data_IF_314862113955
#
_entry.id   IF_314862113955
#
_cell.length_a   1.000
_cell.length_b   1.000
_cell.length_c   1.000
_cell.angle_alpha   90.00
_cell.angle_beta   90.00
_cell.angle_gamma   90.00
#
_symmetry.space_group_name_H-M   'P 1'
#
loop_
_entity.id
_entity.type
_entity.pdbx_description
1 polymer ?
#
# COMPACT_ATOMS: atom_id res chain seq x y z
N UNK A 1 -13.93 -3.04 13.58
CA UNK A 1 -13.34 -2.24 12.56
C UNK A 1 -12.96 -2.95 11.15
N UNK A 2 -13.32 -2.75 10.23
CA UNK A 2 -12.79 -2.85 8.88
C UNK A 2 -11.98 -2.26 8.16
N UNK A 3 -10.78 -2.56 7.62
CA UNK A 3 -9.81 -1.70 6.98
C UNK A 3 -9.02 -2.69 5.88
N UNK A 4 -9.49 -1.99 4.41
CA UNK A 4 -8.90 -2.81 3.62
C UNK A 4 -7.24 -1.85 3.47
N UNK A 5 -6.56 -2.76 2.63
CA UNK A 5 -5.21 -2.24 1.82
C UNK A 5 -5.49 -2.31 0.96
N UNK A 6 -4.81 -1.25 -0.04
CA UNK A 6 -4.57 -1.34 -1.37
C UNK A 6 -2.94 -0.79 -1.91
N UNK A 7 -2.49 -1.82 -2.07
CA UNK A 7 -1.02 -1.85 -2.25
C UNK A 7 -0.38 -2.54 -3.05
N UNK A 8 0.78 -2.70 -2.78
CA UNK A 8 2.52 -3.70 -3.26
C UNK A 8 2.62 -4.46 -2.26
N UNK A 9 3.79 -4.93 -2.59
CA UNK A 9 4.85 -5.74 -1.84
C UNK A 9 5.51 -4.58 -0.72
N UNK A 10 5.01 -3.40 -0.41
CA UNK A 10 5.33 -2.48 1.23
C UNK A 10 4.23 -2.76 1.78
N UNK A 11 3.33 -3.30 1.57
CA UNK A 11 1.89 -3.81 2.29
C UNK A 11 2.02 -5.31 2.31
N UNK A 12 2.38 -5.96 1.60
CA UNK A 12 2.24 -7.48 1.35
C UNK A 12 3.58 -8.14 2.23
N UNK A 13 4.27 -7.41 2.31
CA UNK A 13 6.08 -7.95 3.35
C UNK A 13 5.05 -7.54 4.68
N UNK A 14 5.61 -8.97 5.62
CA UNK A 14 5.65 -8.46 7.01
C UNK A 14 3.84 -8.60 7.47
N UNK A 15 3.43 -9.12 6.17
CA UNK A 15 1.82 -9.21 6.25
C UNK A 15 1.32 -7.94 7.16
N UNK A 16 1.58 -6.55 6.62
CA UNK A 16 1.40 -5.26 7.14
C UNK A 16 -0.37 -5.01 7.64
N UNK A 17 -0.97 -5.40 6.95
CA UNK A 17 -2.37 -5.34 7.80
C UNK A 17 -2.19 -6.39 9.06
N UNK A 18 -2.14 -7.41 8.80
CA UNK A 18 -2.02 -8.28 9.87
C UNK A 18 -1.15 -7.43 11.07
N UNK A 19 -0.45 -7.16 10.42
CA UNK A 19 0.30 -6.31 11.95
C UNK A 19 0.04 -5.40 12.61
N UNK A 20 -1.08 -4.37 11.44
CA UNK A 20 -1.80 -3.28 12.13
C UNK A 20 -3.11 -4.06 12.63
N UNK A 21 -3.19 -4.63 12.57
CA UNK A 21 -4.64 -5.75 13.32
C UNK A 21 -4.05 -5.96 14.46
N UNK A 22 -2.74 -6.93 14.72
CA UNK A 22 -2.53 -7.17 16.16
C UNK A 22 -2.14 -6.02 16.79
N UNK A 23 -1.21 -4.64 16.57
CA UNK A 23 -1.03 -3.56 17.50
C UNK A 23 -2.60 -2.96 17.35
N UNK A 24 -3.38 -2.84 16.72
CA UNK A 24 -4.89 -2.22 17.03
C UNK A 24 -5.77 -2.84 17.75
N UNK A 25 -5.59 -4.42 18.04
CA UNK A 25 -6.34 -5.06 18.94
C UNK A 25 -6.03 -5.18 20.50
N UNK A 26 -4.58 -4.61 20.37
CA UNK A 26 -3.88 -4.39 21.74
C UNK A 26 -3.50 -3.44 22.37
N UNK A 27 -4.09 -2.56 21.72
CA UNK A 27 -4.26 -1.26 22.31
C UNK A 27 -5.33 -0.15 22.62
N UNK A 28 -6.00 -0.93 21.82
CA UNK A 28 -7.62 -0.56 21.82
C UNK A 28 -8.78 -1.34 22.34
N UNK A 29 -8.68 -1.06 23.53
CA UNK A 29 -9.76 -2.08 24.34
C UNK A 29 -11.24 -2.55 23.83
N UNK A 30 -11.74 -3.73 23.49
CA UNK A 30 -12.61 -4.35 23.14
C UNK A 30 -12.67 -4.27 21.26
N UNK A 31 -11.53 -3.22 21.00
CA UNK A 31 -11.59 -3.51 19.23
C UNK A 31 -11.52 -4.81 18.97
N UNK A 32 -12.50 -5.24 17.93
CA UNK A 32 -11.57 -6.21 16.92
C UNK A 32 -11.60 -5.53 15.53
N UNK A 33 -10.23 -6.16 14.47
CA UNK A 33 -10.51 -5.34 13.60
C UNK A 33 -10.41 -6.59 12.41
N UNK A 34 -11.05 -6.26 11.34
CA UNK A 34 -10.82 -7.13 10.17
C UNK A 34 -10.26 -6.53 9.30
N UNK A 35 -9.15 -6.81 8.76
CA UNK A 35 -7.45 -6.50 7.90
C UNK A 35 -7.72 -7.30 6.53
N UNK A 36 -8.32 -6.24 5.19
CA UNK A 36 -8.17 -7.36 4.02
C UNK A 36 -6.66 -6.52 3.29
N UNK A 37 -6.49 -7.12 2.25
CA UNK A 37 -5.79 -6.36 1.39
C UNK A 37 -5.88 -7.17 -0.15
N UNK A 38 -5.50 -5.85 -0.95
CA UNK A 38 -5.30 -6.47 -2.27
C UNK A 38 -3.82 -6.12 -2.68
N UNK A 39 -3.01 -6.76 -3.14
CA UNK A 39 -1.23 -6.40 -3.94
C UNK A 39 -1.03 -7.02 -5.22
N UNK A 40 -0.66 -6.14 -5.77
CA UNK A 40 0.49 -6.45 -7.09
C UNK A 40 1.34 -5.94 -7.35
N UNK A 41 3.11 -7.15 -7.14
CA UNK A 41 4.19 -6.41 -6.89
C UNK A 41 4.57 -5.27 -7.60
N UNK A 42 5.34 -4.65 -7.35
CA UNK A 42 5.70 -2.88 -8.11
C UNK A 42 4.54 -1.89 -8.52
N UNK A 43 3.15 -2.34 -8.20
CA UNK A 43 1.99 -1.54 -8.79
C UNK A 43 2.10 -0.76 -8.35
N UNK A 44 1.27 0.91 -8.61
CA UNK A 44 0.27 2.23 -8.36
C UNK A 44 -0.30 1.98 -8.37
N UNK A 45 -1.53 3.15 -7.58
CA UNK A 45 -2.49 2.82 -7.53
C UNK A 45 -3.10 3.02 -9.02
N UNK A 46 -2.58 3.88 -9.98
CA UNK A 46 -3.08 3.89 -10.95
C UNK A 46 -3.29 2.53 -11.88
N UNK A 47 -2.31 1.31 -11.49
CA UNK A 47 -2.77 0.06 -12.45
C UNK A 47 -3.83 -0.50 -11.49
N UNK A 48 -3.81 -0.28 -10.32
CA UNK A 48 -5.05 -0.82 -9.26
C UNK A 48 -6.06 -0.55 -9.80
N UNK A 49 -6.03 0.97 -10.17
CA UNK A 49 -7.21 2.05 -10.98
C UNK A 49 -7.56 1.07 -11.96
N UNK A 50 -6.90 1.18 -12.95
CA UNK A 50 -7.14 1.16 -14.56
C UNK A 50 -6.92 -0.23 -14.92
N UNK A 51 -6.13 -0.85 -14.81
CA UNK A 51 -5.81 -2.43 -15.24
C UNK A 51 -6.26 -3.02 -14.14
N UNK A 52 -6.52 -3.33 -12.98
CA UNK A 52 -6.65 -4.82 -11.70
C UNK A 52 -8.08 -4.45 -11.20
N UNK A 53 -8.73 -2.75 -11.24
CA UNK A 53 -9.96 -2.48 -11.00
C UNK A 53 -10.20 -3.35 -9.13
N UNK A 54 -9.09 -2.87 -8.86
CA UNK A 54 -9.01 -3.04 -7.00
C UNK A 54 -10.12 -2.75 -6.63
N UNK A 55 -10.03 -1.75 -6.72
CA UNK A 55 -12.02 -0.60 -6.29
C UNK A 55 -12.79 -1.53 -6.01
N UNK A 56 -13.21 -2.05 -6.90
CA UNK A 56 -14.13 -3.22 -6.59
C UNK A 56 -14.13 -4.08 -5.15
N UNK A 57 -13.28 -4.28 -4.37
CA UNK A 57 -12.77 -4.54 -2.79
C UNK A 57 -13.80 -3.20 -2.27
N UNK A 58 -13.20 -2.11 -2.76
CA UNK A 58 -13.78 -1.20 -2.05
C UNK A 58 -15.04 -1.41 -2.18
N UNK A 59 -16.07 -1.06 -3.27
CA UNK A 59 -16.81 -1.18 -3.29
C UNK A 59 -18.50 -2.11 -3.04
N UNK A 60 -17.61 -3.69 -2.64
CA UNK A 60 -18.61 -4.86 -2.47
C UNK A 60 -19.33 -4.69 -1.82
N UNK A 61 -19.79 -3.86 -1.03
CA UNK A 61 -20.70 -3.86 0.30
C UNK A 61 -22.45 -3.03 -1.30
N UNK A 62 -21.70 -2.29 -2.00
CA UNK A 62 -22.69 -2.06 -2.99
C UNK A 62 -22.56 -1.87 -4.55
N UNK A 63 -21.59 -2.59 -5.12
CA UNK A 63 -21.23 -2.81 -6.32
C UNK A 63 -22.02 -4.02 -6.64
N UNK A 64 -23.14 -4.08 -7.72
CA UNK A 64 -23.62 -5.06 -8.79
C UNK A 64 -22.80 -6.40 -9.19
N UNK A 65 -23.27 -6.89 -9.86
CA UNK A 65 -22.79 -8.42 -10.52
C UNK A 65 -22.26 -8.00 -11.89
N UNK A 66 -23.19 -7.04 -12.32
CA UNK A 66 -23.32 -6.45 -13.46
C UNK A 66 -21.96 -5.70 -14.17
N UNK A 67 -21.55 -4.59 -12.63
CA UNK A 67 -20.73 -3.92 -12.73
C UNK A 67 -19.42 -4.61 -12.46
N UNK A 68 -19.20 -5.61 -11.75
CA UNK A 68 -17.97 -6.76 -11.59
C UNK A 68 -17.66 -7.46 -12.99
N UNK A 69 -18.74 -7.79 -13.39
CA UNK A 69 -18.83 -8.76 -14.40
C UNK A 69 -18.14 -7.58 -15.75
N UNK A 70 -18.47 -6.35 -15.84
CA UNK A 70 -17.99 -5.16 -17.18
C UNK A 70 -16.11 -5.27 -16.63
N UNK A 71 -16.31 -4.98 -15.30
CA UNK A 71 -14.57 -4.88 -15.08
C UNK A 71 -13.89 -6.31 -15.39
N UNK A 72 -14.51 -6.96 -15.70
CA UNK A 72 -14.08 -8.35 -15.60
C UNK A 72 -13.79 -8.48 -17.39
N UNK A 73 -15.07 -7.96 -18.24
CA UNK A 73 -14.88 -7.79 -19.60
C UNK A 73 -13.63 -6.82 -19.87
N UNK A 74 -13.53 -5.89 -19.35
CA UNK A 74 -12.28 -4.58 -19.51
C UNK A 74 -10.82 -5.37 -19.35
N UNK A 75 -10.54 -6.07 -18.06
CA UNK A 75 -9.24 -6.42 -18.01
C UNK A 75 -9.28 -7.86 -18.86
N UNK A 76 -10.46 -8.74 -19.37
CA UNK A 76 -9.84 -9.74 -20.43
C UNK A 76 -9.96 -8.81 -21.87
N UNK A 77 -10.08 -7.98 -22.09
CA UNK A 77 -9.89 -6.97 -23.41
C UNK A 77 -8.16 -6.92 -22.96
N UNK A 78 -7.93 -6.14 -22.12
CA UNK A 78 -6.40 -5.96 -22.01
C UNK A 78 -5.40 -7.06 -22.34
N UNK A 79 -5.81 -8.26 -21.87
CA UNK A 79 -5.35 -9.59 -21.61
C UNK A 79 -4.83 -9.64 -23.27
N UNK A 80 -5.81 -9.51 -24.16
CA UNK A 80 -5.32 -9.89 -25.70
C UNK A 80 -4.52 -8.46 -26.60
N UNK A 81 -4.64 -7.52 -26.00
CA UNK A 81 -3.58 -6.69 -26.04
C UNK A 81 -2.10 -6.94 -26.48
N UNK A 82 -1.59 -7.73 -27.65
CA UNK A 82 0.16 -8.17 -27.93
C UNK A 82 0.73 -6.72 -26.73
N UNK A 83 0.87 -5.64 -27.25
CA UNK A 83 1.91 -4.48 -26.37
C UNK A 83 0.80 -3.76 -25.36
N UNK A 84 1.32 -2.80 -24.79
CA UNK A 84 0.92 -2.48 -23.62
C UNK A 84 0.24 -1.41 -24.47
N UNK A 85 -1.17 -1.30 -23.77
CA UNK A 85 -1.79 0.02 -24.07
C UNK A 85 -1.39 1.89 -23.63
N UNK A 86 -1.78 2.32 -25.74
CA UNK A 86 -1.66 4.07 -25.54
C UNK A 86 -1.53 4.68 -23.82
N UNK A 87 -2.82 4.75 -22.91
CA UNK A 87 -2.89 4.86 -21.78
C UNK A 87 -1.43 4.40 -20.60
N UNK A 88 -1.50 3.32 -21.05
CA UNK A 88 -0.50 2.88 -19.86
C UNK A 88 0.99 3.66 -20.28
N UNK A 89 1.00 3.50 -21.70
CA UNK A 89 2.68 3.76 -21.67
C UNK A 89 2.93 5.49 -21.51
N UNK A 90 1.55 6.09 -21.88
CA UNK A 90 1.40 7.41 -21.28
C UNK A 90 1.91 7.88 -20.28
N UNK A 91 1.33 7.12 -19.41
CA UNK A 91 1.21 7.37 -17.65
C UNK A 91 2.74 7.20 -17.45
N UNK A 92 3.50 6.15 -17.77
CA UNK A 92 4.95 6.13 -17.53
C UNK A 92 5.80 6.99 -18.08
N UNK A 93 5.36 7.22 -19.36
CA UNK A 93 6.21 8.95 -20.09
C UNK A 93 6.14 10.13 -19.06
N UNK A 94 4.84 10.20 -18.60
CA UNK A 94 4.58 11.43 -17.89
C UNK A 94 5.23 11.73 -16.57
N UNK A 95 5.59 10.30 -15.96
CA UNK A 95 6.25 10.61 -14.69
C UNK A 95 7.65 10.32 -15.10
N UNK A 96 8.05 10.36 -16.17
CA UNK A 96 9.99 9.82 -16.87
C UNK A 96 10.05 8.87 -16.34
N UNK A 97 9.70 7.28 -16.05
CA UNK A 97 10.04 6.50 -16.03
C UNK A 97 9.84 5.20 -17.13
N UNK A 98 10.12 4.46 -17.32
CA UNK A 98 10.29 2.66 -18.19
C UNK A 98 8.83 2.13 -17.71
N UNK A 99 8.13 1.94 -18.28
CA UNK A 99 6.99 0.99 -17.84
C UNK A 99 7.42 -0.33 -17.46
N UNK A 100 6.16 -1.24 -16.71
CA UNK A 100 6.64 -2.41 -16.25
C UNK A 100 6.71 -3.28 -17.23
N UNK A 101 7.54 -4.78 -17.68
CA UNK A 101 6.85 -5.55 -18.47
C UNK A 101 5.55 -6.12 -19.03
N UNK A 102 5.34 -6.03 -19.87
CA UNK A 102 3.80 -6.12 -20.34
C UNK A 102 3.32 -7.40 -19.81
N UNK A 103 4.12 -8.31 -20.26
CA UNK A 103 3.64 -10.06 -19.75
C UNK A 103 3.65 -10.00 -18.25
N UNK A 104 4.48 -9.15 -17.35
CA UNK A 104 4.17 -9.16 -16.04
C UNK A 104 2.83 -8.63 -15.62
N UNK A 105 2.80 -7.67 -16.51
CA UNK A 105 1.16 -6.97 -16.06
C UNK A 105 0.35 -8.09 -16.60
N UNK A 106 0.47 -8.00 -17.41
CA UNK A 106 -0.82 -9.46 -18.07
C UNK A 106 -1.04 -10.54 -16.91
N UNK A 107 -0.08 -10.74 -16.09
CA UNK A 107 -0.25 -11.95 -15.07
C UNK A 107 -0.64 -11.03 -13.58
N UNK A 108 -0.56 -10.05 -13.58
CA UNK A 108 -1.22 -9.46 -12.40
C UNK A 108 -2.69 -8.98 -13.02
N UNK A 109 -2.95 -8.89 -14.52
CA UNK A 109 -4.40 -8.64 -14.46
C UNK A 109 -4.84 -10.08 -14.87
N UNK A 110 -4.37 -11.28 -15.07
CA UNK A 110 -5.03 -12.50 -14.94
C UNK A 110 -5.09 -12.78 -13.04
N UNK A 111 -4.16 -12.46 -12.66
CA UNK A 111 -4.94 -12.64 -11.19
C UNK A 111 -6.19 -11.76 -10.53
N UNK A 112 -6.24 -10.77 -11.07
CA UNK A 112 -7.03 -9.71 -10.76
C UNK A 112 -8.79 -10.06 -11.45
N UNK A 113 -8.53 -10.91 -12.59
CA UNK A 113 -9.70 -11.26 -13.36
C UNK A 113 -10.04 -12.33 -12.47
N UNK A 114 -9.71 -13.46 -12.19
CA UNK A 114 -9.38 -14.72 -11.11
C UNK A 114 -10.09 -13.91 -9.90
N UNK A 115 -9.96 -13.37 -8.82
CA UNK A 115 -10.55 -12.42 -7.84
C UNK A 115 -11.47 -12.29 -8.25
N UNK A 116 -11.92 -11.08 -8.77
CA UNK A 116 -13.44 -10.75 -9.16
C UNK A 116 -14.38 -12.07 -9.59
N UNK A 117 -13.81 -12.74 -10.28
CA UNK A 117 -14.76 -13.82 -11.02
C UNK A 117 -15.03 -15.30 -9.46
N UNK A 118 -13.92 -15.22 -8.39
CA UNK A 118 -14.18 -15.89 -6.99
C UNK A 118 -14.82 -15.13 -5.95
N UNK A 119 -15.12 -13.91 -6.53
CA UNK A 119 -16.29 -12.85 -5.78
C UNK A 119 -17.64 -13.07 -5.78
N UNK A 120 -17.99 -12.91 -7.21
CA UNK A 120 -19.05 -13.44 -7.73
C UNK A 120 -19.61 -14.83 -7.63
N UNK A 121 -18.71 -15.77 -7.72
CA UNK A 121 -19.12 -17.19 -7.29
C UNK A 121 -19.68 -17.74 -5.59
N UNK A 122 -18.40 -16.29 -4.72
CA UNK A 122 -18.67 -16.90 -3.59
C UNK A 122 -19.69 -15.88 -2.84
N UNK A 123 -20.63 -14.91 -3.58
CA UNK A 123 -21.24 -14.37 -3.58
C UNK A 123 -20.49 -13.32 -2.13
N UNK A 124 -19.40 -12.85 -2.33
CA UNK A 124 -18.80 -11.91 -1.60
C UNK A 124 -19.36 -10.33 -1.70
N UNK A 125 -20.16 -10.19 -2.59
CA UNK A 125 -20.87 -9.59 -3.05
C UNK A 125 -21.80 -8.99 -1.63
N UNK A 126 -21.95 -8.12 -0.38
CA UNK A 126 -22.59 -7.92 0.70
C UNK A 126 -21.58 -8.41 2.10
N UNK A 127 -20.08 -7.84 1.83
CA UNK A 127 -19.47 -7.40 3.31
C UNK A 127 -19.78 -6.37 3.50
N UNK A 128 -19.41 -6.02 4.52
CA UNK A 128 -19.77 -4.93 5.77
C UNK A 128 -18.85 -4.15 5.38
N UNK A 129 -19.51 -2.52 4.75
CA UNK A 129 -18.63 -1.71 4.84
C UNK A 129 -17.27 -1.61 5.19
N UNK A 130 -16.56 -1.14 4.45
CA UNK A 130 -14.91 -0.83 5.13
C UNK A 130 -15.09 0.72 5.78
N UNK A 131 -14.58 0.44 7.36
CA UNK A 131 -14.56 2.13 7.97
C UNK A 131 -13.33 2.95 7.36
N UNK A 132 -12.26 1.98 6.71
CA UNK A 132 -10.80 2.96 6.44
C UNK A 132 -10.38 1.99 5.16
N UNK A 133 -10.02 2.74 4.29
CA UNK A 133 -9.07 2.51 2.73
C UNK A 133 -7.61 2.97 2.93
N UNK A 134 -6.52 2.20 3.20
CA UNK A 134 -5.35 2.80 3.03
C UNK A 134 -4.82 2.65 1.55
N UNK A 135 -4.48 3.58 1.24
CA UNK A 135 -3.75 4.06 -0.38
C UNK A 135 -2.66 4.27 -0.21
N UNK A 136 -1.73 2.87 -0.85
CA UNK A 136 -0.24 2.84 -0.47
C UNK A 136 0.39 3.88 -1.75
N UNK A 137 0.90 4.41 -1.81
CA UNK A 137 1.94 5.29 -2.74
C UNK A 137 3.13 4.23 -2.86
N UNK A 138 3.35 4.13 -4.53
CA UNK A 138 4.97 3.56 -4.84
C UNK A 138 5.27 4.18 -6.30
N UNK A 139 6.33 4.73 -5.86
CA UNK A 139 7.18 5.63 -7.17
C UNK A 139 6.74 6.64 -8.12
N UNK A 140 5.36 6.81 -7.24
CA UNK A 140 4.92 7.79 -8.91
C UNK A 140 4.06 9.01 -7.88
N UNK A 141 4.69 9.44 -6.85
CA UNK A 141 4.62 10.78 -6.11
C UNK A 141 5.56 11.75 -6.70
N UNK A 142 4.70 12.68 -7.80
CA UNK A 142 5.34 13.82 -8.03
C UNK A 142 4.85 15.11 -7.30
N UNK A 143 4.88 15.99 -8.02
CA UNK A 143 5.17 17.59 -8.03
C UNK A 143 3.95 17.90 -8.76
N UNK A 144 3.30 16.96 -8.92
CA UNK A 144 1.85 17.38 -10.39
C UNK A 144 0.82 16.65 -9.74
N UNK A 145 -0.32 17.41 -9.45
CA UNK A 145 -1.56 16.94 -9.03
C UNK A 145 -2.70 15.95 -9.92
N UNK A 146 -2.27 16.25 -11.02
CA UNK A 146 -2.85 15.99 -12.64
C UNK A 146 -2.49 14.49 -13.02
N UNK A 147 -1.55 13.74 -12.32
CA UNK A 147 -0.94 12.59 -12.71
C UNK A 147 -0.43 12.02 -11.34
N UNK A 148 0.35 10.33 -11.96
CA UNK A 148 0.71 9.87 -10.22
C UNK A 148 0.26 9.58 -9.05
N UNK A 149 0.36 9.26 -8.16
CA UNK A 149 -0.25 8.84 -6.59
C UNK A 149 -1.26 10.05 -6.10
N UNK A 150 -0.53 10.94 -6.73
CA UNK A 150 -1.91 12.26 -6.31
C UNK A 150 -3.53 11.91 -7.27
N UNK A 151 -3.14 11.95 -8.37
CA UNK A 151 -4.28 11.70 -9.11
C UNK A 151 -5.38 10.88 -8.68
N UNK A 152 -4.33 9.77 -8.63
CA UNK A 152 -5.10 8.14 -8.43
C UNK A 152 -5.65 8.09 -7.01
N UNK A 153 -5.12 8.94 -5.27
CA UNK A 153 -5.34 8.59 -4.41
C UNK A 153 -6.49 9.22 -4.59
N UNK A 154 -6.64 10.77 -5.39
CA UNK A 154 -7.98 11.62 -5.44
C UNK A 154 -8.98 10.55 -5.66
N UNK A 155 -8.98 10.25 -6.68
CA UNK A 155 -10.19 9.42 -7.62
C UNK A 155 -10.59 8.47 -6.47
N UNK A 156 -9.57 7.53 -6.02
CA UNK A 156 -9.77 6.54 -4.88
C UNK A 156 -10.18 7.08 -3.55
N UNK A 157 -10.05 7.60 -3.56
CA UNK A 157 -10.49 8.49 -2.24
C UNK A 157 -12.19 9.19 -2.54
N UNK A 158 -12.47 9.80 -3.66
CA UNK A 158 -14.01 9.87 -4.00
C UNK A 158 -15.15 8.35 -3.75
N UNK A 159 -14.25 7.33 -4.78
CA UNK A 159 -15.08 6.39 -4.49
C UNK A 159 -15.47 5.54 -3.00
N UNK A 160 -14.38 5.94 -2.45
CA UNK A 160 -14.31 5.64 -0.55
C UNK A 160 -15.13 6.12 0.14
N UNK A 161 -15.51 7.62 -0.11
CA UNK A 161 -16.28 9.02 0.05
C UNK A 161 -17.88 8.80 0.09
N UNK A 162 -17.78 8.45 -1.52
CA UNK A 162 -19.57 7.70 -1.96
C UNK A 162 -19.74 6.65 -0.87
N UNK A 163 -19.02 5.87 -0.06
CA UNK A 163 -19.35 4.43 0.23
C UNK A 163 -19.28 5.12 2.38
N UNK A 164 -18.83 6.37 2.57
CA UNK A 164 -18.34 6.55 4.10
C UNK A 164 -17.48 6.04 4.32
N UNK A 165 -16.40 5.48 3.66
CA UNK A 165 -14.90 4.72 4.16
C UNK A 165 -13.99 6.39 4.23
N UNK A 166 -13.26 6.00 5.30
CA UNK A 166 -12.29 7.15 5.75
C UNK A 166 -11.22 6.70 4.93
N UNK A 167 -10.38 7.34 4.14
CA UNK A 167 -8.74 7.17 3.79
C UNK A 167 -7.96 7.43 4.79
N UNK A 168 -6.93 6.54 4.45
CA UNK A 168 -5.57 6.59 5.04
C UNK A 168 -4.71 6.93 4.02
N UNK A 169 -3.73 7.65 3.78
CA UNK A 169 -2.62 8.12 3.14
C UNK A 169 -1.18 7.12 3.06
N UNK A 170 -1.15 6.03 2.84
CA UNK A 170 0.13 5.30 3.10
C UNK A 170 1.19 5.20 2.19
N UNK A 171 2.57 6.55 2.50
CA UNK A 171 3.42 7.50 2.14
C UNK A 171 5.23 6.24 2.15
N UNK A 172 5.21 5.03 1.61
CA UNK A 172 6.09 4.43 1.48
C UNK A 172 7.70 5.13 1.16
N UNK A 173 8.20 4.65 2.08
CA UNK A 173 10.01 4.84 1.83
C UNK A 173 11.03 4.07 1.30
N UNK A 174 11.21 3.84 0.00
CA UNK A 174 11.76 2.78 0.01
C UNK A 174 13.67 3.24 -0.13
N UNK A 175 13.22 4.44 -0.90
CA UNK A 175 14.86 5.02 -0.98
C UNK A 175 15.10 5.58 0.20
N UNK A 176 14.40 5.67 1.35
CA UNK A 176 15.28 6.56 2.85
C UNK A 176 15.84 4.98 3.63
N UNK A 177 15.20 3.70 3.50
CA UNK A 177 15.68 3.11 3.98
C UNK A 177 17.42 2.17 4.22
N UNK A 178 17.85 2.22 5.05
CA UNK A 178 19.47 2.33 4.72
C UNK A 178 19.29 0.39 5.11
N UNK A 179 20.52 -0.24 4.32
CA UNK A 179 20.99 -1.44 4.53
C UNK A 179 22.48 -1.50 5.49
N UNK A 180 22.51 -0.37 5.66
CA UNK A 180 23.62 -0.34 6.33
C UNK A 180 23.81 0.86 7.54
N UNK A 181 24.45 0.86 8.39
CA UNK A 181 24.76 2.27 9.36
C UNK A 181 24.94 3.36 9.01
N UNK A 182 24.22 4.24 9.50
CA UNK A 182 24.21 5.65 8.22
C UNK A 182 24.14 7.00 9.77
N UNK A 183 25.06 7.89 9.71
CA UNK A 183 25.75 8.91 10.15
C UNK A 183 24.93 10.14 10.39
N UNK A 184 23.82 9.94 9.11
CA UNK A 184 22.86 11.16 8.65
C UNK A 184 21.67 10.69 7.80
N UNK A 185 20.70 11.10 8.22
CA UNK A 185 19.31 10.88 6.86
C UNK A 185 19.69 10.82 5.67
N UNK A 186 19.54 9.70 5.32
CA UNK A 186 19.84 9.70 3.42
C UNK A 186 18.30 10.11 2.64
N UNK A 187 18.65 10.47 1.83
CA UNK A 187 17.58 10.97 0.52
C UNK A 187 16.35 11.44 1.23
N UNK A 188 17.34 12.70 2.31
CA UNK A 188 16.21 13.93 2.50
C UNK A 188 15.67 14.35 1.70
N UNK A 189 15.78 15.37 0.68
CA UNK A 189 15.06 16.00 -0.37
C UNK A 189 14.22 15.04 -0.68
N UNK A 190 14.16 13.97 -1.35
CA UNK A 190 13.31 13.41 -1.85
C UNK A 190 12.20 12.71 -0.36
N UNK A 191 12.65 12.58 0.34
CA UNK A 191 11.66 12.41 1.85
C UNK A 191 10.75 14.00 1.99
N UNK A 192 11.14 15.16 2.11
CA UNK A 192 10.43 16.13 2.13
C UNK A 192 9.77 16.71 0.72
N UNK A 193 10.25 16.14 -0.01
CA UNK A 193 9.16 16.35 -1.25
C UNK A 193 7.59 15.77 -1.25
N UNK A 194 8.00 14.29 -1.07
CA UNK A 194 6.96 13.46 -0.73
C UNK A 194 6.44 13.50 0.49
N UNK A 195 6.69 14.69 1.24
CA UNK A 195 5.50 14.52 2.37
C UNK A 195 5.05 16.30 2.08
N UNK A 196 5.51 16.87 1.18
CA UNK A 196 4.96 17.94 1.31
C UNK A 196 3.74 17.68 -0.11
N UNK A 197 3.83 16.76 -1.16
CA UNK A 197 2.30 16.10 -1.91
C UNK A 197 1.78 15.02 -0.72
N UNK A 198 2.38 14.80 0.22
CA UNK A 198 1.30 13.91 1.06
C UNK A 198 0.32 15.46 2.18
N UNK A 199 1.35 16.30 2.46
CA UNK A 199 0.57 17.39 3.18
C UNK A 199 -0.28 17.91 2.66
N UNK A 200 -0.17 18.23 1.16
CA UNK A 200 -1.31 18.62 0.34
C UNK A 200 -2.39 17.71 -0.38
N UNK A 201 -2.27 17.21 -0.09
CA UNK A 201 -2.85 15.53 -0.40
C UNK A 201 -3.95 15.33 0.63
N UNK A 202 -3.25 15.74 2.25
CA UNK A 202 -3.77 15.46 3.57
C UNK A 202 -4.93 16.58 3.78
N UNK A 203 -4.46 17.87 3.34
CA UNK A 203 -5.24 18.81 2.82
C UNK A 203 -6.72 18.58 2.30
N UNK A 204 -6.37 18.31 1.49
CA UNK A 204 -7.44 18.18 0.20
C UNK A 204 -8.60 17.24 0.32
N UNK A 205 -8.13 15.90 1.19
CA UNK A 205 -8.68 14.85 1.11
C UNK A 205 -9.61 14.53 2.55
N UNK A 206 -9.37 15.56 3.57
CA UNK A 206 -9.43 15.73 5.03
C UNK A 206 -9.51 14.12 5.22
N UNK A 207 -8.00 13.39 5.34
CA UNK A 207 -7.39 12.10 5.71
C UNK A 207 -6.45 12.53 6.40
N UNK A 208 -6.23 11.03 7.20
CA UNK A 208 -4.88 11.16 7.56
C UNK A 208 -3.45 10.27 7.14
N UNK A 209 -2.13 10.46 7.80
CA UNK A 209 -1.47 10.06 6.77
C UNK A 209 -0.17 9.40 7.52
N UNK A 210 -0.33 8.29 7.21
CA UNK A 210 1.34 7.24 7.81
C UNK A 210 2.69 7.46 6.30
N UNK A 211 3.35 8.21 7.40
CA UNK A 211 5.11 9.34 6.49
C UNK A 211 6.07 8.29 7.12
N UNK A 212 6.41 6.91 5.97
CA UNK A 212 7.29 6.03 6.33
C UNK A 212 8.93 6.78 6.79
N UNK A 213 8.95 7.54 5.35
CA UNK A 213 9.95 8.21 5.20
C UNK A 213 10.51 9.12 6.57
N UNK A 214 9.16 10.16 6.85
CA UNK A 214 9.35 11.03 8.20
C UNK A 214 10.03 10.76 9.04
N UNK A 215 9.77 8.90 9.61
CA UNK A 215 9.44 8.39 10.86
C UNK A 215 11.07 7.77 10.33
N UNK A 216 11.94 7.35 9.60
CA UNK A 216 13.07 6.65 9.27
C UNK A 216 14.25 8.22 9.47
N UNK A 217 13.93 9.42 8.70
CA UNK A 217 14.59 10.58 8.82
C UNK A 217 14.71 11.33 10.47
N UNK A 218 13.79 11.22 11.27
CA UNK A 218 14.02 11.66 12.62
C UNK A 218 15.00 10.32 13.44
N UNK A 219 14.73 8.75 12.87
CA UNK A 219 15.91 8.31 13.72
C UNK A 219 17.06 8.43 13.07
N UNK A 220 17.45 8.41 11.61
CA UNK A 220 19.11 9.32 11.22
C UNK A 220 19.52 10.22 11.05
N UNK A 221 18.63 11.39 12.37
CA UNK A 221 19.32 12.42 12.50
C UNK A 221 20.78 12.84 13.06
N UNK A 222 20.83 11.96 13.94
CA UNK A 222 22.17 11.40 15.05
C UNK A 222 23.31 10.48 14.43
N UNK A 223 22.29 9.72 13.12
CA UNK A 223 23.09 8.23 12.91
C UNK A 223 22.57 7.28 13.67
N UNK A 224 22.72 5.56 13.01
CA UNK A 224 21.81 4.91 13.57
C UNK A 224 22.46 3.77 13.07
N UNK A 225 22.91 2.70 13.76
CA UNK A 225 22.88 1.68 13.49
C UNK A 225 21.83 0.27 12.61
N UNK A 226 20.70 0.87 13.36
CA UNK A 226 19.56 0.27 13.01
C UNK A 226 19.50 0.12 11.15
N UNK A 227 18.95 -1.26 10.85
CA UNK A 227 18.76 -1.09 9.19
C UNK A 227 17.32 -1.13 8.82
N UNK A 228 16.80 -0.28 8.19
CA UNK A 228 15.71 -0.80 7.79
C UNK A 228 15.21 -1.01 6.47
N UNK A 229 15.81 -1.96 5.93
CA UNK A 229 15.95 -2.82 4.81
C UNK A 229 17.16 -4.01 4.93
N UNK A 230 16.34 -4.94 4.04
CA UNK A 230 17.70 -6.40 3.94
C UNK A 230 18.49 -5.85 3.00
N UNK A 231 19.66 -6.87 3.56
CA UNK A 231 20.73 -6.13 2.65
C UNK A 231 20.53 -7.19 1.12
N UNK A 232 20.12 -7.97 1.23
CA UNK A 232 19.89 -9.26 0.11
C UNK A 232 18.51 -8.81 -1.03
N UNK A 233 17.37 -8.14 -0.39
CA UNK A 233 16.52 -7.64 -0.81
C UNK A 233 16.21 -6.22 -0.41
N UNK A 234 15.64 -5.44 -1.43
CA UNK A 234 15.21 -4.13 -1.29
C UNK A 234 13.95 -3.02 -0.49
N UNK A 235 13.62 -4.73 0.04
CA UNK A 235 11.97 -4.37 1.07
C UNK A 235 12.34 -4.30 2.29
N UNK A 236 11.68 -3.45 2.88
CA UNK A 236 11.97 -3.60 4.37
C UNK A 236 11.53 -4.36 5.21
N UNK A 237 12.68 -4.50 6.27
CA UNK A 237 13.02 -5.52 7.22
C UNK A 237 11.92 -5.46 8.53
N UNK A 238 12.18 -6.53 9.36
CA UNK A 238 11.23 -6.20 10.59
C UNK A 238 11.32 -4.89 11.08
N UNK A 239 12.08 -4.44 11.48
CA UNK A 239 12.53 -3.08 12.18
C UNK A 239 11.63 -1.95 11.48
N UNK A 240 11.64 -2.02 10.36
CA UNK A 240 11.00 -0.85 9.70
C UNK A 240 9.52 -1.32 9.40
N UNK A 241 8.96 -2.72 9.55
CA UNK A 241 7.63 -2.99 9.39
C UNK A 241 7.08 -2.81 11.01
N UNK A 242 7.69 -3.01 11.57
CA UNK A 242 7.35 -2.65 13.33
C UNK A 242 6.99 -1.29 13.42
N UNK A 243 7.84 -0.53 13.01
CA UNK A 243 7.44 0.96 13.21
C UNK A 243 6.76 1.27 11.94
N UNK A 244 6.27 0.98 10.73
CA UNK A 244 5.10 0.81 9.79
C UNK A 244 3.58 0.86 10.76
N UNK A 245 3.92 -0.60 11.67
CA UNK A 245 2.85 -0.55 12.60
C UNK A 245 2.53 0.03 13.37
N UNK A 246 3.57 0.49 14.16
CA UNK A 246 3.71 1.57 15.07
C UNK A 246 2.67 3.06 14.34
N UNK A 247 3.36 3.21 13.59
CA UNK A 247 2.97 5.08 13.00
C UNK A 247 1.35 4.43 11.85
N UNK A 248 1.13 3.52 11.82
CA UNK A 248 -0.06 3.07 11.49
C UNK A 248 -1.46 3.39 12.74
N UNK A 249 -1.09 2.65 13.57
CA UNK A 249 -1.75 2.93 14.93
C UNK A 249 -1.74 4.27 15.07
N UNK A 250 -0.75 5.09 15.26
CA UNK A 250 -0.80 6.28 16.20
C UNK A 250 -1.64 7.12 14.68
N UNK A 251 -1.20 6.81 12.90
CA UNK A 251 -2.59 7.86 12.43
C UNK A 251 -4.42 7.45 12.71
N UNK A 252 -4.42 6.15 13.07
CA UNK A 252 -5.77 6.04 13.23
C UNK A 252 -6.23 6.20 13.91
N UNK A 253 -5.55 6.32 15.84
CA UNK A 253 -6.00 6.43 17.03
C UNK A 253 -5.55 7.71 17.86
N UNK A 254 -4.44 8.41 16.68
CA UNK A 254 -3.87 9.54 17.84
C UNK A 254 -3.55 9.27 18.78
N UNK A 255 -3.04 7.82 19.57
CA UNK A 255 -2.41 7.43 20.82
C UNK A 255 -1.02 7.08 20.24
N UNK A 256 -0.02 7.47 21.64
CA UNK A 256 1.36 6.64 20.92
C UNK A 256 1.06 4.96 21.64
N UNK A 257 1.96 4.69 20.39
CA UNK A 257 1.73 3.12 20.75
C UNK A 257 3.27 3.08 21.90
N UNK A 258 3.87 3.75 22.21
CA UNK A 258 4.75 3.61 23.62
C UNK A 258 3.90 2.52 24.68
N UNK A 259 4.75 1.41 25.32
CA UNK A 259 4.27 0.42 26.08
C UNK A 259 3.00 -0.32 25.90
N UNK A 260 2.74 -0.44 24.58
CA UNK A 260 2.57 -2.00 24.06
C UNK A 260 3.51 -2.80 24.16
N UNK A 261 2.92 -4.51 24.34
CA UNK A 261 3.29 -5.59 24.20
C UNK A 261 3.83 -5.83 22.97
N UNK A 262 3.54 -5.82 21.65
CA UNK A 262 3.26 -5.65 20.21
C UNK A 262 5.10 -5.66 20.35
N UNK A 263 5.72 -6.53 19.90
CA UNK A 263 7.52 -6.34 19.46
C UNK A 263 8.02 -7.05 18.67
N UNK A 264 7.19 -8.16 17.85
CA UNK A 264 7.68 -8.81 17.13
C UNK A 264 6.91 -8.93 15.58
N UNK A 265 7.85 -9.22 14.53
CA UNK A 265 7.59 -8.91 13.37
C UNK A 265 7.87 -10.13 12.68
N UNK A 266 7.49 -10.89 12.00
CA UNK A 266 7.93 -12.35 11.51
C UNK A 266 7.50 -11.95 9.99
N UNK A 267 8.57 -12.21 9.16
CA UNK A 267 8.84 -11.96 7.92
C UNK A 267 8.30 -13.18 7.14
N UNK A 268 7.02 -13.17 5.66
CA UNK A 268 6.39 -13.96 5.65
C UNK A 268 7.17 -14.34 3.97
N UNK A 269 7.79 -13.49 3.68
CA UNK A 269 9.00 -14.23 2.06
C UNK A 269 9.69 -15.25 2.69
N UNK A 270 9.52 -16.56 3.13
CA UNK A 270 10.22 -17.52 3.37
C UNK A 270 11.28 -17.98 2.53
N UNK A 271 12.20 -18.15 3.05
CA UNK A 271 13.47 -18.92 2.07
C UNK A 271 13.91 -20.15 2.81
N UNK A 272 13.03 -21.33 3.19
CA UNK A 272 13.72 -22.52 3.61
C UNK A 272 13.86 -22.06 5.16
N UNK A 273 12.89 -21.66 6.04
CA UNK A 273 12.79 -21.03 7.36
C UNK A 273 13.79 -19.59 7.56
N UNK A 274 13.83 -19.05 6.60
CA UNK A 274 15.18 -17.89 6.42
C UNK A 274 14.06 -16.78 6.27
N UNK A 275 14.92 -15.35 6.38
CA UNK A 275 14.66 -14.21 6.29
C UNK A 275 15.54 -14.07 4.65
N UNK A 276 15.34 -12.88 3.80
CA UNK A 276 16.43 -12.82 2.52
C UNK A 276 17.87 -12.56 3.63
N UNK A 277 17.88 -12.12 4.42
CA UNK A 277 19.29 -12.00 4.82
C UNK A 277 20.10 -13.44 5.55
N UNK A 278 19.24 -14.89 5.26
CA UNK A 278 19.17 -15.62 5.99
C UNK A 278 19.27 -16.01 7.46
N UNK A 279 18.93 -14.86 8.02
CA UNK A 279 18.52 -14.80 8.88
C UNK A 279 16.99 -15.33 9.59
N UNK A 280 16.49 -15.43 11.31
CA UNK A 280 15.53 -15.81 11.62
C UNK A 280 14.40 -15.06 11.24
N UNK A 281 13.19 -15.31 10.79
CA UNK A 281 12.22 -14.77 9.97
C UNK A 281 11.56 -13.87 11.40
N UNK A 282 11.90 -14.09 12.94
CA UNK A 282 11.30 -13.09 13.57
C UNK A 282 12.37 -12.16 14.16
#
# INVERSE_FOLDING_TARGET
>A
MNIFFIGNSFTQRHNLSLLFKTIAEEGQKNLKVNAEKVTYGGQTLFAHSELYFSHSLLELAVISEDEIKERIRKMQALLQEKDSPEFYKNFWKELGKAEYDWETVKKNITGAVKAHESWIAKKKISLQPWDYVVLQSWQDITNKENTGYFSYAVKLASLAAAQKTKVILYITAPYAMNQKSVTSPIESEKVFADLKIAAQLQKKLNTVVVPVGLALYNIQKQGTDLKFRYVNDFHPNQYCAYLTACLFYTAVFNKSPEGLAFNTVTENKDQNGLDPDGGPLA
#
